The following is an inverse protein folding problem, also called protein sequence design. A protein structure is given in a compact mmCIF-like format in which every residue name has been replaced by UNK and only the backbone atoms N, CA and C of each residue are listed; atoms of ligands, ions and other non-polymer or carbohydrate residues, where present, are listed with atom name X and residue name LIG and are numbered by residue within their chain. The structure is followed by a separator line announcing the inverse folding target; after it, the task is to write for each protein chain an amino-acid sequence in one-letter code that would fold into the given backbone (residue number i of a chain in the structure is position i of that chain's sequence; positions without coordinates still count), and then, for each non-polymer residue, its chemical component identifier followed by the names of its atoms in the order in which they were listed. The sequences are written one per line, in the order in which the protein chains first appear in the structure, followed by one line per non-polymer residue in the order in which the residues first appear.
data_IF_479713077272
#
_entry.id   IF_479713077272
#
_cell.length_a   1.000
_cell.length_b   1.000
_cell.length_c   1.000
_cell.angle_alpha   90.00
_cell.angle_beta   90.00
_cell.angle_gamma   90.00
#
_symmetry.space_group_name_H-M   'P 1'
#
loop_
_entity.id
_entity.type
_entity.pdbx_description
1 polymer ?
#
# COMPACT_ATOMS: atom_id res chain seq x y z
N UNK A 1 -4.50 16.63 38.60
CA UNK A 1 -5.10 15.26 38.23
C UNK A 1 -4.91 15.19 36.65
N UNK A 2 -3.68 14.69 36.19
CA UNK A 2 -3.20 14.43 34.86
C UNK A 2 -3.93 13.57 34.08
N UNK A 3 -4.72 13.90 33.48
CA UNK A 3 -5.50 12.93 32.18
C UNK A 3 -5.03 12.81 31.37
N UNK A 4 -3.97 11.66 31.13
CA UNK A 4 -3.20 11.05 29.65
C UNK A 4 -4.55 10.83 28.88
N UNK A 5 -4.84 11.51 27.63
CA UNK A 5 -5.86 10.91 27.35
C UNK A 5 -4.54 9.99 25.80
N UNK A 6 -5.03 8.59 25.96
CA UNK A 6 -4.55 7.83 25.45
C UNK A 6 -5.92 8.01 24.14
N UNK A 7 -5.75 8.55 23.07
CA UNK A 7 -6.54 8.46 21.78
C UNK A 7 -5.65 7.22 21.18
N UNK A 8 -7.06 6.10 21.55
CA UNK A 8 -7.03 4.88 21.10
C UNK A 8 -7.45 5.21 19.59
N UNK A 9 -6.44 5.64 18.13
CA UNK A 9 -6.97 5.53 17.07
C UNK A 9 -7.55 4.31 16.77
N UNK A 10 -8.74 4.34 16.56
CA UNK A 10 -9.15 2.78 16.36
C UNK A 10 -9.78 2.66 14.76
N UNK A 11 -8.51 1.93 14.12
CA UNK A 11 -8.62 2.02 12.47
C UNK A 11 -9.81 1.16 11.82
N UNK A 12 -9.91 1.78 10.92
CA UNK A 12 -11.53 0.96 10.36
C UNK A 12 -10.45 -0.53 9.42
N UNK A 13 -11.17 -1.51 9.95
CA UNK A 13 -10.79 -2.75 9.27
C UNK A 13 -12.25 -3.53 8.53
N UNK A 14 -11.69 -4.15 7.37
CA UNK A 14 -12.75 -5.12 7.08
C UNK A 14 -11.84 -6.20 6.54
N UNK A 15 -12.35 -7.40 5.96
CA UNK A 15 -11.90 -8.24 5.37
C UNK A 15 -12.52 -8.75 4.27
N UNK A 16 -11.78 -9.10 3.03
CA UNK A 16 -12.64 -9.65 1.61
C UNK A 16 -11.65 -10.44 0.87
N UNK A 17 -12.35 -11.33 0.11
CA UNK A 17 -12.23 -12.83 -0.14
C UNK A 17 -12.20 -12.21 -2.00
N UNK A 18 -10.85 -12.40 -2.48
CA UNK A 18 -10.53 -12.29 -3.81
C UNK A 18 -10.49 -13.76 -4.24
N UNK A 19 -11.45 -14.07 -5.33
CA UNK A 19 -10.71 -15.82 -5.96
C UNK A 19 -10.30 -15.33 -7.22
N UNK A 20 -9.74 -14.30 -7.54
CA UNK A 20 -8.68 -14.88 -8.98
C UNK A 20 -8.58 -13.52 -9.10
N UNK A 21 -7.50 -13.00 -10.31
CA UNK A 21 -6.98 -12.09 -10.85
C UNK A 21 -8.10 -10.87 -11.27
N UNK A 22 -8.85 -11.19 -11.56
CA UNK A 22 -10.19 -10.28 -11.95
C UNK A 22 -10.75 -9.39 -10.61
N UNK A 23 -10.83 -10.25 -9.89
CA UNK A 23 -11.62 -9.88 -8.39
C UNK A 23 -10.21 -8.77 -8.00
N UNK A 24 -9.03 -8.73 -7.99
CA UNK A 24 -7.95 -8.32 -7.31
C UNK A 24 -7.60 -6.69 -8.46
N UNK A 25 -7.98 -7.13 -10.36
CA UNK A 25 -8.01 -6.03 -10.85
C UNK A 25 -9.36 -4.86 -10.47
N UNK A 26 -10.20 -5.30 -10.00
CA UNK A 26 -11.52 -4.68 -9.74
C UNK A 26 -11.10 -3.88 -8.03
N UNK A 27 -10.72 -4.74 -7.57
CA UNK A 27 -10.28 -4.21 -6.08
C UNK A 27 -9.62 -3.13 -6.49
N UNK A 28 -8.28 -3.26 -7.14
CA UNK A 28 -7.53 -2.52 -7.11
C UNK A 28 -7.59 -1.11 -8.22
N UNK A 29 -8.29 -0.90 -8.89
CA UNK A 29 -9.08 -0.09 -9.92
C UNK A 29 -10.24 0.63 -9.18
N UNK A 30 -11.02 0.31 -8.22
CA UNK A 30 -11.64 0.54 -7.28
C UNK A 30 -11.07 1.79 -6.23
N UNK A 31 -9.49 1.24 -5.59
CA UNK A 31 -8.62 2.09 -5.00
C UNK A 31 -8.36 3.29 -5.86
N UNK A 32 -8.14 3.11 -6.82
CA UNK A 32 -7.04 3.80 -7.83
C UNK A 32 -7.85 5.34 -7.91
N UNK A 33 -9.11 5.03 -7.90
CA UNK A 33 -10.20 6.55 -8.10
C UNK A 33 -10.51 7.04 -6.64
N UNK A 34 -9.75 6.40 -6.06
CA UNK A 34 -9.72 7.13 -4.13
C UNK A 34 -8.21 7.97 -3.74
N UNK A 35 -7.21 7.70 -4.73
CA UNK A 35 -5.94 7.78 -4.26
C UNK A 35 -5.86 9.69 -4.37
N UNK A 36 -5.03 9.94 -3.57
CA UNK A 36 -4.45 11.99 -3.25
C UNK A 36 -2.99 12.21 -2.81
N UNK A 37 -2.70 13.09 -3.36
CA UNK A 37 -1.05 13.30 -3.02
C UNK A 37 -0.83 13.30 -1.40
N UNK A 38 0.41 12.39 -1.58
CA UNK A 38 1.02 11.61 -0.34
C UNK A 38 0.16 10.66 0.11
N UNK A 39 -0.22 9.64 -0.75
CA UNK A 39 -1.58 8.88 0.26
C UNK A 39 -0.04 7.53 -0.15
N UNK A 40 -0.32 6.93 0.94
CA UNK A 40 0.36 5.63 1.71
C UNK A 40 -0.14 4.53 1.66
N UNK A 41 0.23 3.68 1.17
CA UNK A 41 -0.32 2.11 0.35
C UNK A 41 0.76 1.34 1.15
N UNK A 42 0.54 0.29 2.12
CA UNK A 42 1.43 -0.22 2.60
C UNK A 42 0.95 -1.88 2.31
N UNK A 43 1.54 -2.77 1.05
CA UNK A 43 1.49 -4.27 1.02
C UNK A 43 2.38 -4.66 1.48
N UNK A 44 1.21 -6.26 2.27
CA UNK A 44 2.15 -7.20 2.96
C UNK A 44 1.26 -8.71 2.40
N UNK A 45 2.15 -9.44 2.39
CA UNK A 45 1.90 -10.96 1.81
C UNK A 45 3.51 -11.36 1.36
N UNK A 46 3.63 -12.97 1.74
CA UNK A 46 4.41 -13.71 1.53
C UNK A 46 4.92 -13.57 -0.14
N UNK A 47 5.63 -14.02 -0.62
CA UNK A 47 6.04 -14.30 -2.02
C UNK A 47 5.20 -14.81 -2.78
N UNK A 48 4.49 -13.88 -4.24
CA UNK A 48 3.77 -15.10 -4.79
C UNK A 48 2.42 -14.47 -4.76
N UNK A 49 2.08 -13.81 -3.10
CA UNK A 49 1.17 -13.15 -2.80
C UNK A 49 0.23 -12.35 -3.94
N UNK A 50 0.40 -11.54 -4.66
CA UNK A 50 0.09 -10.76 -5.51
C UNK A 50 0.67 -9.24 -4.87
N UNK A 51 1.28 -8.84 -4.39
CA UNK A 51 1.79 -7.55 -4.15
C UNK A 51 2.19 -6.21 -5.28
N UNK A 52 2.70 -7.19 -6.49
CA UNK A 52 3.56 -6.36 -7.42
C UNK A 52 2.35 -6.61 -8.48
N UNK A 53 1.36 -7.40 -8.39
CA UNK A 53 0.30 -7.57 -9.53
C UNK A 53 -0.83 -6.60 -9.09
N UNK A 54 -1.05 -6.54 -7.97
CA UNK A 54 -1.73 -5.58 -7.16
C UNK A 54 -1.52 -3.79 -8.03
N UNK A 55 -0.01 -3.40 -7.60
CA UNK A 55 0.55 -2.57 -7.76
C UNK A 55 0.50 -2.18 -9.06
N UNK A 56 0.18 -3.12 -10.33
CA UNK A 56 0.44 -2.87 -11.67
C UNK A 56 -0.99 -2.43 -12.31
N UNK A 57 -1.93 -2.92 -11.57
CA UNK A 57 -3.68 -2.50 -11.56
C UNK A 57 -3.92 -1.07 -11.09
N UNK A 58 -3.35 -1.01 -9.91
CA UNK A 58 -3.47 0.22 -9.45
C UNK A 58 -3.04 1.39 -10.01
N UNK A 59 -2.20 1.16 -10.67
CA UNK A 59 -1.04 2.20 -11.45
C UNK A 59 -1.71 2.48 -12.81
N UNK A 60 -2.22 1.08 -13.79
CA UNK A 60 -3.30 1.06 -14.64
C UNK A 60 -4.35 1.49 -14.74
N UNK A 61 -4.79 1.99 -13.07
CA UNK A 61 -6.79 2.51 -12.62
C UNK A 61 -5.67 3.99 -12.70
N UNK A 62 -4.35 4.32 -12.33
CA UNK A 62 -4.27 5.94 -12.27
C UNK A 62 -3.64 6.69 -13.80
N UNK A 63 -3.86 5.73 -14.66
CA UNK A 63 -3.62 5.98 -16.30
C UNK A 63 -1.98 5.91 -16.39
N UNK A 64 -1.16 5.32 -15.40
CA UNK A 64 0.00 4.87 -15.98
C UNK A 64 0.52 4.16 -16.90
N UNK A 65 0.90 4.05 -18.06
CA UNK A 65 1.19 3.55 -19.17
C UNK A 65 2.41 2.33 -19.32
N UNK A 66 3.19 3.06 -18.14
CA UNK A 66 4.34 2.28 -17.85
C UNK A 66 4.40 0.60 -17.44
N UNK A 67 5.62 0.05 -17.62
CA UNK A 67 5.26 -1.81 -17.21
C UNK A 67 5.53 -1.08 -15.99
N UNK A 68 4.73 -1.81 -14.77
CA UNK A 68 5.32 -1.54 -13.43
C UNK A 68 6.03 -3.12 -13.11
N UNK A 69 7.20 -3.13 -12.59
CA UNK A 69 7.94 -4.34 -12.00
C UNK A 69 8.14 -4.01 -11.04
N UNK A 70 8.40 -5.06 -9.99
CA UNK A 70 8.68 -5.22 -8.70
C UNK A 70 10.16 -4.64 -8.72
N UNK A 71 10.24 -3.93 -7.63
CA UNK A 71 11.66 -2.92 -7.26
C UNK A 71 12.68 -4.04 -6.12
N UNK A 72 12.47 -4.80 -6.06
CA UNK A 72 13.55 -5.74 -5.19
C UNK A 72 15.08 -5.54 -5.81
N UNK A 73 15.42 -5.05 -6.34
CA UNK A 73 16.83 -4.65 -6.40
C UNK A 73 16.87 -3.49 -6.26
N UNK A 74 16.14 -2.69 -6.87
CA UNK A 74 16.05 -1.32 -6.50
C UNK A 74 15.63 -0.65 -5.65
N UNK A 75 15.09 -1.30 -5.27
CA UNK A 75 14.32 -0.46 -3.85
C UNK A 75 13.08 0.25 -3.59
N UNK A 76 13.21 1.32 -4.64
CA UNK A 76 12.41 2.23 -5.56
C UNK A 76 12.61 2.51 -6.47
N UNK A 77 11.38 2.28 -7.33
CA UNK A 77 11.15 2.89 -8.90
C UNK A 77 9.60 4.36 -8.98
N UNK A 78 10.26 4.70 -9.90
CA UNK A 78 9.28 5.77 -9.89
C UNK A 78 8.78 6.12 -11.18
N UNK A 79 7.37 6.00 -11.08
CA UNK A 79 6.65 6.74 -12.30
C UNK A 79 5.85 7.48 -12.72
N UNK A 80 6.53 8.42 -13.44
CA UNK A 80 6.58 9.75 -14.12
C UNK A 80 4.58 9.94 -14.17
N UNK A 81 3.76 10.59 -13.52
CA UNK A 81 2.45 10.87 -13.89
C UNK A 81 1.79 12.24 -13.27
N UNK A 82 0.78 12.69 -13.76
CA UNK A 82 0.09 14.21 -12.66
C UNK A 82 0.18 13.92 -11.38
N UNK A 83 -0.29 12.52 -10.97
CA UNK A 83 0.08 12.21 -9.72
C UNK A 83 0.52 10.69 -10.03
N UNK A 84 2.60 11.11 -9.88
CA UNK A 84 3.40 10.12 -9.71
C UNK A 84 3.14 8.94 -8.42
N UNK A 85 3.91 7.44 -8.91
CA UNK A 85 3.47 6.51 -8.07
C UNK A 85 5.28 6.10 -7.56
N UNK A 86 5.56 6.10 -6.37
CA UNK A 86 6.66 5.56 -5.73
C UNK A 86 6.62 4.03 -5.19
N UNK A 87 6.82 3.08 -6.29
CA UNK A 87 6.49 1.55 -5.64
C UNK A 87 8.12 1.79 -5.26
N UNK A 88 8.21 1.11 -3.92
CA UNK A 88 9.38 0.85 -2.79
C UNK A 88 8.86 -0.57 -2.30
N UNK A 89 10.38 -1.85 -2.36
CA UNK A 89 10.06 -2.36 -1.44
C UNK A 89 11.93 -2.45 -1.03
N UNK A 90 11.14 -2.54 0.50
CA UNK A 90 12.39 -2.14 1.70
C UNK A 90 12.83 -3.49 2.55
N UNK A 91 12.86 -4.73 1.56
CA UNK A 91 12.67 -5.88 2.46
C UNK A 91 14.58 -5.66 2.98
N UNK A 92 15.52 -5.67 1.81
CA UNK A 92 16.72 -5.21 1.88
C UNK A 92 17.21 -3.87 2.84
N UNK A 93 16.45 -3.19 3.52
CA UNK A 93 16.57 -2.27 4.46
C UNK A 93 16.56 -2.66 6.13
N UNK A 94 16.28 -4.01 6.24
CA UNK A 94 16.29 -4.22 7.76
C UNK A 94 17.56 -3.97 8.46
N UNK A 95 17.82 -3.15 9.28
CA UNK A 95 18.89 -2.46 10.12
C UNK A 95 19.61 -1.44 9.25
N UNK A 96 19.36 -1.34 7.72
CA UNK A 96 20.56 -0.20 7.33
C UNK A 96 19.62 0.78 6.54
N UNK A 97 18.42 1.09 7.21
CA UNK A 97 17.94 2.92 6.81
C UNK A 97 18.18 3.52 6.77
N UNK A 98 19.22 3.87 7.03
CA UNK A 98 19.63 5.20 7.31
C UNK A 98 20.37 6.11 5.89
N UNK A 99 20.71 5.01 4.53
CA UNK A 99 21.85 5.60 3.67
C UNK A 99 20.35 5.67 2.44
N UNK A 100 18.88 5.60 2.68
CA UNK A 100 18.28 6.07 1.99
C UNK A 100 17.13 6.64 1.76
N UNK A 101 17.10 8.05 1.61
CA UNK A 101 16.97 9.00 1.63
C UNK A 101 15.04 8.89 1.53
N UNK A 102 14.17 7.47 1.16
CA UNK A 102 12.66 7.14 1.28
C UNK A 102 11.77 8.40 1.60
N UNK A 103 11.94 8.99 2.78
CA UNK A 103 10.85 10.03 3.39
C UNK A 103 10.67 10.97 2.80
N UNK A 104 11.75 11.45 2.04
CA UNK A 104 11.37 12.54 0.85
C UNK A 104 10.23 11.76 -0.48
N UNK A 105 10.10 10.67 -0.98
CA UNK A 105 9.23 10.10 -1.55
C UNK A 105 7.80 9.97 -0.26
N UNK A 106 7.96 9.28 0.39
CA UNK A 106 7.08 9.00 1.22
C UNK A 106 6.03 10.72 1.73
N UNK A 107 6.68 10.93 2.03
CA UNK A 107 6.19 12.70 2.26
C UNK A 107 5.90 13.48 1.22
N UNK A 108 5.89 13.21 0.08
CA UNK A 108 6.02 14.12 -1.35
C UNK A 108 4.29 13.92 -1.56
N UNK A 109 4.24 14.58 -2.88
CA UNK A 109 2.75 14.77 -3.47
C UNK A 109 2.18 13.60 -4.33
N UNK A 110 3.09 12.29 -4.16
CA UNK A 110 2.61 11.07 -5.15
C UNK A 110 1.73 10.03 -4.13
N UNK A 111 1.86 8.78 -4.61
CA UNK A 111 1.52 8.10 -3.63
C UNK A 111 2.52 7.02 -3.97
N UNK A 112 2.75 6.08 -2.62
CA UNK A 112 3.57 5.51 -2.34
C UNK A 112 2.67 4.75 -2.09
N UNK A 113 3.78 3.16 -2.80
CA UNK A 113 3.55 1.76 -2.68
C UNK A 113 4.66 1.25 -1.55
N UNK A 114 4.46 0.44 -1.02
CA UNK A 114 5.54 0.13 0.16
C UNK A 114 5.14 -1.35 0.25
N UNK A 115 6.34 -2.18 0.01
CA UNK A 115 6.39 -3.46 0.28
C UNK A 115 7.45 -3.77 1.40
N UNK A 116 6.90 -4.66 2.54
CA UNK A 116 8.05 -5.23 3.53
C UNK A 116 8.37 -3.77 4.74
N UNK A 117 7.07 -2.92 4.88
CA UNK A 117 6.95 -2.20 5.47
C UNK A 117 7.33 -1.89 6.78
N UNK A 118 7.88 -2.70 7.57
CA UNK A 118 7.71 -3.16 8.77
C UNK A 118 9.22 -2.75 8.72
N UNK A 119 9.85 -3.21 7.71
CA UNK A 119 11.46 -2.25 7.95
C UNK A 119 11.56 -0.95 8.24
N UNK A 120 10.67 0.23 7.65
CA UNK A 120 10.89 1.03 8.08
C UNK A 120 9.57 1.63 8.49
N UNK A 121 8.74 1.23 9.34
CA UNK A 121 7.59 1.44 10.11
C UNK A 121 7.63 2.88 10.78
N UNK A 122 8.58 3.28 11.60
CA UNK A 122 9.24 4.28 12.33
C UNK A 122 8.91 5.84 11.35
N UNK A 123 9.24 5.38 10.15
CA UNK A 123 9.77 6.70 8.89
C UNK A 123 8.04 6.39 8.49
N UNK A 124 7.34 5.47 8.85
CA UNK A 124 6.12 6.01 8.01
C UNK A 124 4.63 7.11 8.98
N UNK A 125 3.98 7.64 8.34
CA UNK A 125 3.19 8.50 8.69
C UNK A 125 2.32 7.25 9.54
N UNK A 126 1.34 7.84 11.20
CA UNK A 126 0.44 7.44 11.54
C UNK A 126 -0.93 6.94 10.48
N UNK A 127 -1.35 8.14 10.00
CA UNK A 127 -2.32 7.28 8.62
C UNK A 127 -1.73 7.02 7.60
N UNK A 128 -2.49 5.48 7.25
CA UNK A 128 -2.25 5.06 6.35
C UNK A 128 -3.19 3.98 6.19
N UNK A 129 -3.17 3.63 4.51
CA UNK A 129 -3.57 2.19 4.16
C UNK A 129 -2.93 1.04 4.12
N UNK A 130 -3.01 0.08 4.95
CA UNK A 130 -2.41 -1.30 4.76
C UNK A 130 -3.39 -2.12 4.15
N UNK A 131 -3.13 -3.13 3.50
CA UNK A 131 -3.64 -3.87 2.80
C UNK A 131 -2.53 -5.43 2.77
N UNK A 132 -3.15 -6.65 3.68
CA UNK A 132 -2.40 -8.04 3.92
C UNK A 132 -3.45 -8.71 2.87
N UNK A 133 -2.44 -9.62 2.05
CA UNK A 133 -2.38 -10.42 1.16
C UNK A 133 -2.39 -12.06 1.67
N UNK A 134 -3.40 -12.98 1.97
CA UNK A 134 -2.67 -14.05 2.61
C UNK A 134 -3.37 -15.02 1.30
N UNK A 135 -2.55 -15.94 0.91
CA UNK A 135 -2.81 -16.81 -0.35
C UNK A 135 -3.45 -18.11 0.34
N UNK A 136 -4.44 -18.94 -0.40
CA UNK A 136 -6.01 -19.22 0.12
C UNK A 136 -5.55 -20.32 -0.72
N UNK A 137 -4.93 -20.75 -1.58
CA UNK A 137 -5.28 -21.57 -2.73
C UNK A 137 -3.91 -21.01 -4.05
N UNK A 138 -4.50 -21.78 -5.22
CA UNK A 138 -4.15 -21.27 -6.25
C UNK A 138 -4.39 -19.98 -6.99
N UNK A 139 -5.96 -19.41 -7.11
CA UNK A 139 -6.36 -18.13 -7.33
C UNK A 139 -6.95 -17.20 -6.00
N UNK A 140 -7.10 -17.76 -5.41
CA UNK A 140 -7.86 -17.73 -4.20
C UNK A 140 -6.86 -16.72 -3.16
N UNK A 141 -7.24 -15.36 -2.91
CA UNK A 141 -6.36 -14.42 -1.59
C UNK A 141 -7.42 -14.13 -0.41
N UNK A 142 -7.32 -14.09 -0.05
CA UNK A 142 -8.07 -13.60 1.74
C UNK A 142 -7.28 -12.08 1.96
N UNK A 143 -7.89 -10.90 1.73
CA UNK A 143 -7.19 -9.69 2.44
C UNK A 143 -8.08 -9.10 3.52
N UNK A 144 -6.96 -8.53 4.33
CA UNK A 144 -7.16 -7.77 5.20
C UNK A 144 -7.46 -6.20 4.73
N UNK A 145 -7.92 -5.13 5.16
CA UNK A 145 -7.72 -4.05 4.52
C UNK A 145 -7.78 -3.06 5.81
N UNK A 146 -7.09 -1.84 6.25
CA UNK A 146 -6.85 -1.73 7.77
C UNK A 146 -6.36 0.05 7.04
N UNK A 147 -7.16 0.83 7.62
CA UNK A 147 -7.07 2.67 7.52
C UNK A 147 -7.23 3.27 8.86
N UNK A 148 -6.60 4.58 8.57
CA UNK A 148 -6.39 5.53 9.94
C UNK A 148 -6.84 6.83 9.04
N UNK A 149 -7.84 7.63 9.93
CA UNK A 149 -8.14 9.03 9.62
C UNK A 149 -8.60 9.05 8.20
N UNK A 150 -8.09 9.75 7.09
CA UNK A 150 -8.68 10.09 6.03
C UNK A 150 -8.90 8.55 5.47
N UNK A 151 -7.79 7.65 5.47
CA UNK A 151 -8.21 6.20 4.99
C UNK A 151 -9.31 5.57 5.26
N UNK A 152 -10.01 5.80 6.49
CA UNK A 152 -11.02 5.35 7.15
C UNK A 152 -12.38 5.25 5.84
N UNK A 153 -12.73 6.41 5.16
CA UNK A 153 -14.00 6.11 3.81
C UNK A 153 -13.16 5.45 2.76
N UNK A 154 -11.89 5.24 2.45
CA UNK A 154 -11.70 4.43 1.81
C UNK A 154 -11.98 2.99 2.02
N UNK A 155 -11.44 3.05 2.82
CA UNK A 155 -11.38 1.63 3.48
C UNK A 155 -13.11 0.83 3.40
N UNK A 156 -14.15 1.83 3.87
CA UNK A 156 -16.08 1.55 3.79
C UNK A 156 -16.16 1.12 2.36
N UNK A 157 -15.17 2.14 1.41
CA UNK A 157 -15.34 2.17 0.37
C UNK A 157 -15.55 1.05 -0.56
N UNK A 158 -13.96 0.12 -0.12
CA UNK A 158 -13.90 -0.74 -0.57
C UNK A 158 -14.21 -2.12 -0.33
N UNK A 159 -15.78 -2.01 1.11
CA UNK A 159 -15.94 -2.95 1.39
C UNK A 159 -17.28 -3.18 0.71
N UNK A 160 -17.37 -4.53 0.11
CA UNK A 160 -18.41 -4.78 -0.31
C UNK A 160 -19.14 -5.97 0.26
#
# INVERSE_FOLDING_TARGET
MEYTFFSVVMAMRIELTVRDQEDMKALATTLSKRLFPGFVLCLEGDLGAGKTTFTKYLGKGMGITDTINSPTFTILKIYEHDLPLYHMDVYRLDGIGADYDLEEYIYADGVCVIEWYHHIYDSLPDDKLIIDIAIRGATERHLTIEGTGLYEDIVKALDR
#
